data_IF_415914813255
#
_entry.id   IF_415914813255
#
_cell.length_a   1.000
_cell.length_b   1.000
_cell.length_c   1.000
_cell.angle_alpha   90.00
_cell.angle_beta   90.00
_cell.angle_gamma   90.00
#
_symmetry.space_group_name_H-M   'P 1'
#
loop_
_entity.id
_entity.type
_entity.pdbx_description
1 polymer ?
#
# COMPACT_ATOMS: atom_id res chain seq x y z
N UNK A 1 -4.32 -3.60 4.20
CA UNK A 1 -4.66 -2.84 3.51
C UNK A 1 -6.50 -2.98 3.33
N UNK A 2 -7.29 -4.37 3.08
CA UNK A 2 -8.70 -4.17 3.44
C UNK A 2 -9.49 -3.28 4.31
N UNK A 3 -8.70 -3.10 5.57
CA UNK A 3 -8.89 -2.47 6.70
C UNK A 3 -9.15 -1.03 6.43
N UNK A 4 -8.29 -0.48 6.14
CA UNK A 4 -8.18 1.15 6.24
C UNK A 4 -8.76 1.51 4.92
N UNK A 5 -8.85 0.32 3.27
CA UNK A 5 -9.57 1.08 2.42
C UNK A 5 -11.16 1.12 2.87
N UNK A 6 -12.01 0.22 4.02
CA UNK A 6 -13.12 0.57 4.85
C UNK A 6 -13.45 1.45 5.36
N UNK A 7 -12.01 2.19 6.12
CA UNK A 7 -12.06 3.33 6.58
C UNK A 7 -12.04 4.24 5.75
N UNK A 8 -12.04 4.31 4.41
CA UNK A 8 -11.84 5.42 3.40
C UNK A 8 -10.73 5.86 3.52
N UNK A 9 -9.44 5.34 3.81
CA UNK A 9 -7.97 5.51 4.11
C UNK A 9 -7.17 5.02 2.73
N UNK A 10 -6.23 5.37 2.22
CA UNK A 10 -5.66 5.34 0.85
C UNK A 10 -3.85 5.16 1.92
N UNK A 11 -3.15 4.07 1.64
CA UNK A 11 -1.98 4.27 2.28
C UNK A 11 -0.48 5.02 1.53
N UNK A 12 -0.70 4.97 0.36
CA UNK A 12 -0.09 5.45 -1.00
C UNK A 12 1.11 5.66 -0.52
N UNK A 13 1.89 4.72 0.13
CA UNK A 13 3.60 4.01 0.08
C UNK A 13 3.52 2.90 0.90
N UNK A 14 3.31 1.54 -0.31
CA UNK A 14 3.51 0.73 -0.18
C UNK A 14 4.40 0.02 -0.90
N UNK A 15 5.70 -0.41 0.14
CA UNK A 15 6.66 -1.36 -0.22
C UNK A 15 7.06 -2.11 0.75
N UNK A 16 8.49 -2.88 0.51
CA UNK A 16 9.14 -3.65 1.39
C UNK A 16 9.43 -3.60 2.77
N UNK A 17 9.79 -1.87 2.51
CA UNK A 17 10.10 -1.32 4.12
C UNK A 17 9.41 -1.30 4.77
N UNK A 18 7.67 -1.38 4.09
CA UNK A 18 6.38 -0.34 5.34
C UNK A 18 5.43 -1.77 5.31
N UNK A 19 6.22 -2.88 4.87
CA UNK A 19 4.84 -4.23 4.79
C UNK A 19 6.27 -5.18 6.10
N UNK A 20 5.97 -5.19 7.13
CA UNK A 20 5.80 -6.28 8.01
C UNK A 20 5.52 -7.60 7.91
N UNK A 21 5.96 -8.96 7.79
CA UNK A 21 6.10 -9.99 8.51
C UNK A 21 5.67 -10.40 10.11
N UNK A 22 4.85 -11.48 10.32
CA UNK A 22 5.10 -11.92 11.87
C UNK A 22 4.05 -12.69 12.26
N UNK A 23 4.86 -13.98 12.53
CA UNK A 23 4.02 -15.25 13.39
C UNK A 23 3.23 -14.92 14.51
N UNK A 24 1.78 -15.33 14.26
CA UNK A 24 0.51 -15.86 15.28
C UNK A 24 0.69 -16.97 15.79
N UNK A 25 1.26 -17.13 16.72
CA UNK A 25 0.55 -18.66 17.59
C UNK A 25 -0.79 -18.95 18.10
N UNK A 26 -1.61 -19.59 17.05
CA UNK A 26 -3.09 -19.97 17.60
C UNK A 26 -3.64 -20.45 18.20
N UNK A 27 -4.23 -20.90 19.32
CA UNK A 27 -4.76 -21.49 20.67
C UNK A 27 -4.63 -23.44 19.91
N UNK A 28 -4.66 -23.70 19.36
CA UNK A 28 -4.31 -25.45 18.87
C UNK A 28 -2.98 -25.14 18.13
N UNK A 29 -2.25 -24.64 18.85
CA UNK A 29 -0.46 -24.63 18.82
C UNK A 29 -0.13 -24.34 17.05
N UNK A 30 -1.16 -23.96 15.75
CA UNK A 30 -0.63 -24.04 14.73
C UNK A 30 -0.11 -22.46 14.72
N UNK A 31 0.75 -21.86 13.90
CA UNK A 31 1.47 -20.91 13.53
C UNK A 31 0.62 -20.29 12.43
N UNK A 32 0.40 -19.11 11.98
CA UNK A 32 0.30 -18.15 10.82
C UNK A 32 0.94 -17.12 11.04
N UNK A 33 1.37 -17.04 9.91
CA UNK A 33 2.27 -15.82 9.30
C UNK A 33 0.98 -14.18 9.00
N UNK A 34 1.20 -13.49 9.50
CA UNK A 34 0.53 -12.00 9.11
C UNK A 34 1.45 -11.28 8.45
N UNK A 35 0.66 -10.43 7.62
CA UNK A 35 1.34 -9.09 7.00
C UNK A 35 0.75 -8.19 7.64
N UNK A 36 1.56 -7.01 8.14
CA UNK A 36 1.14 -5.94 9.16
C UNK A 36 2.10 -4.63 7.98
N UNK A 37 0.82 -3.95 7.84
CA UNK A 37 1.31 -2.50 6.65
C UNK A 37 1.56 -1.40 8.03
N UNK A 38 2.59 -0.65 8.04
CA UNK A 38 3.33 0.31 8.69
C UNK A 38 3.69 1.28 7.94
N UNK A 39 3.65 2.81 8.62
CA UNK A 39 4.36 4.07 7.92
C UNK A 39 3.10 4.55 6.97
N UNK A 40 2.11 5.36 7.87
CA UNK A 40 1.22 6.06 7.69
C UNK A 40 1.24 7.14 7.33
N UNK A 41 2.23 7.88 6.98
CA UNK A 41 3.17 9.31 7.21
C UNK A 41 1.97 10.12 5.63
N UNK A 42 2.25 9.29 4.49
CA UNK A 42 1.29 10.23 3.58
C UNK A 42 -0.18 9.12 3.76
N UNK A 43 -0.74 8.89 4.58
CA UNK A 43 -1.98 8.34 3.95
C UNK A 43 -3.58 9.13 4.36
N UNK A 44 -4.34 9.07 3.25
CA UNK A 44 -5.29 10.45 3.10
C UNK A 44 -6.14 9.15 3.44
N UNK A 45 -7.47 10.33 3.00
CA UNK A 45 -9.22 10.10 3.03
C UNK A 45 -9.43 10.17 1.44
N UNK A 46 -9.72 9.42 1.15
CA UNK A 46 -10.81 9.26 -0.88
C UNK A 46 -10.53 10.37 -1.18
N UNK A 47 -9.62 11.37 -0.94
CA UNK A 47 -10.01 13.46 -1.42
C UNK A 47 -8.49 13.85 -1.20
N UNK A 48 -7.73 13.01 -1.65
CA UNK A 48 -6.31 13.78 -1.65
C UNK A 48 -5.73 13.53 -3.31
N UNK A 49 -5.50 14.56 -3.78
CA UNK A 49 -4.78 14.47 -4.96
C UNK A 49 -3.11 14.87 -4.74
N UNK A 50 -2.73 13.94 -4.37
CA UNK A 50 -1.13 13.69 -4.17
C UNK A 50 -0.26 12.67 -5.05
N UNK A 51 0.79 12.99 -5.58
CA UNK A 51 1.44 11.36 -6.09
C UNK A 51 2.56 11.82 -5.18
N UNK A 52 2.28 10.08 -4.33
CA UNK A 52 3.13 9.77 -3.45
C UNK A 52 3.72 8.46 -3.70
N UNK A 53 4.79 8.32 -2.83
CA UNK A 53 4.82 6.21 -3.17
C UNK A 53 6.52 6.07 -3.64
N UNK A 54 6.77 5.29 -3.15
CA UNK A 54 8.14 4.27 -3.71
C UNK A 54 8.25 3.87 -4.80
N UNK A 55 9.32 4.43 -5.78
CA UNK A 55 9.19 4.47 -7.26
C UNK A 55 9.09 2.78 -7.94
N UNK A 56 9.72 2.20 -7.58
CA UNK A 56 9.48 0.59 -7.89
C UNK A 56 8.59 0.24 -7.48
N UNK A 57 7.65 0.22 -6.41
CA UNK A 57 6.05 -0.16 -6.41
C UNK A 57 4.95 0.97 -6.27
N UNK A 58 5.24 2.53 -7.16
CA UNK A 58 4.28 3.20 -7.77
C UNK A 58 3.47 2.54 -8.59
N UNK A 59 2.64 3.10 -8.94
CA UNK A 59 1.35 2.55 -9.67
C UNK A 59 1.70 3.38 -11.04
N UNK A 60 2.07 2.44 -12.31
CA UNK A 60 2.22 3.40 -13.47
C UNK A 60 1.60 4.42 -13.76
N UNK A 61 0.36 4.69 -13.72
CA UNK A 61 -0.79 5.83 -13.67
C UNK A 61 0.00 7.28 -12.58
N UNK A 62 0.59 7.09 -11.79
CA UNK A 62 0.95 7.61 -11.02
C UNK A 62 2.12 8.32 -11.26
N UNK A 63 3.25 7.24 -11.81
CA UNK A 63 4.63 7.60 -12.51
C UNK A 63 4.64 8.26 -14.08
N UNK A 64 3.36 8.10 -14.80
CA UNK A 64 3.53 9.03 -15.89
C UNK A 64 2.60 9.64 -15.44
N UNK A 65 1.85 10.43 -14.44
CA UNK A 65 1.32 11.62 -14.04
C UNK A 65 2.44 12.61 -14.16
N UNK A 66 3.86 12.09 -13.50
CA UNK A 66 5.04 13.58 -13.18
C UNK A 66 4.83 14.37 -14.25
N UNK A 67 4.26 14.15 -15.31
CA UNK A 67 4.49 15.00 -16.96
C UNK A 67 3.43 15.97 -17.09
N UNK A 68 2.34 16.32 -16.27
CA UNK A 68 1.72 17.11 -16.60
C UNK A 68 -0.20 17.15 -16.02
N UNK A 69 0.10 16.37 -15.36
CA UNK A 69 -1.50 15.99 -14.85
C UNK A 69 -2.09 15.21 -13.16
N UNK A 70 -2.01 16.50 -12.48
CA UNK A 70 -2.41 15.64 -11.10
C UNK A 70 -3.23 14.54 -11.09
N UNK A 71 -3.07 12.96 -11.40
CA UNK A 71 -3.38 11.93 -10.80
C UNK A 71 -3.55 11.46 -9.75
N UNK A 72 -5.33 11.33 -9.65
CA UNK A 72 -6.01 11.01 -7.99
C UNK A 72 -4.98 9.86 -7.69
N UNK A 73 -4.73 9.87 -6.23
CA UNK A 73 -4.55 8.74 -5.70
C UNK A 73 -5.72 7.72 -5.56
N UNK A 74 -6.15 6.38 -5.90
CA UNK A 74 -7.23 5.74 -5.53
C UNK A 74 -6.58 4.27 -5.10
N UNK A 75 -7.29 3.65 -4.39
CA UNK A 75 -7.02 2.24 -3.66
C UNK A 75 -6.82 0.91 -5.10
N UNK A 76 -6.89 1.22 -6.28
CA UNK A 76 -6.60 0.81 -7.19
C UNK A 76 -4.88 0.72 -7.64
N UNK A 77 -4.39 1.92 -7.39
CA UNK A 77 -3.10 2.34 -7.32
C UNK A 77 -2.65 1.41 -5.51
N UNK A 78 -2.96 1.13 -5.07
CA UNK A 78 -2.39 0.50 -3.76
C UNK A 78 -2.40 -0.67 -3.86
N UNK A 79 -3.37 -1.09 -4.50
CA UNK A 79 -3.53 -2.53 -5.26
C UNK A 79 -1.95 -3.14 -5.93
N UNK A 80 -1.84 -2.60 -6.73
CA UNK A 80 -0.82 -2.14 -7.97
C UNK A 80 0.01 -2.13 -7.62
N UNK A 81 0.48 -1.25 -6.45
CA UNK A 81 1.43 -1.36 -5.58
C UNK A 81 1.77 -2.95 -4.88
N UNK A 82 0.67 -3.94 -4.13
CA UNK A 82 0.78 -4.99 -3.68
C UNK A 82 1.10 -6.12 -4.78
N UNK A 83 0.61 -6.13 -5.73
CA UNK A 83 1.25 -6.99 -7.01
C UNK A 83 2.82 -6.53 -7.03
N UNK A 84 3.75 -5.74 -7.26
CA UNK A 84 4.89 -5.15 -7.32
C UNK A 84 5.70 -5.61 -6.03
N UNK A 85 4.65 -5.63 -4.79
CA UNK A 85 5.48 -6.15 -3.29
C UNK A 85 5.62 -7.15 -3.81
N UNK A 86 4.64 -8.40 -4.23
CA UNK A 86 4.33 -10.04 -4.05
C UNK A 86 5.05 -10.19 -5.33
N UNK A 87 5.55 -9.49 -6.70
CA UNK A 87 6.59 -10.04 -7.32
C UNK A 87 8.30 -9.85 -6.54
N UNK A 88 8.32 -9.11 -5.86
CA UNK A 88 9.36 -8.46 -5.26
C UNK A 88 9.97 -9.66 -4.06
N UNK A 89 8.73 -10.58 -3.79
CA UNK A 89 9.24 -11.29 -2.75
C UNK A 89 9.49 -12.77 -3.40
#
# INVERSE_FOLDING_TARGET
HKQIWLLGILHRDISINNAMMYEEVLPDGTVRVRGLLIDFDYATKVDGSNCTGTLPFMAIELLRAVDNKPVKHTAAHDLESFVYLLCWI
#
